data_IF_885538247598
#
_entry.id   IF_885538247598
#
_cell.length_a   1.000
_cell.length_b   1.000
_cell.length_c   1.000
_cell.angle_alpha   90.00
_cell.angle_beta   90.00
_cell.angle_gamma   90.00
#
_symmetry.space_group_name_H-M   'P 1'
#
loop_
_entity.id
_entity.type
_entity.pdbx_description
1 polymer ?
#
# COMPACT_ATOMS: atom_id res chain seq x y z
N UNK A 1 13.83 10.64 32.40
CA UNK A 1 14.28 10.05 31.84
C UNK A 1 13.96 8.51 32.32
N UNK A 2 14.11 8.28 33.55
CA UNK A 2 14.08 7.05 34.32
C UNK A 2 12.24 6.27 34.18
N UNK A 3 11.37 7.28 34.01
CA UNK A 3 9.82 7.13 34.28
C UNK A 3 9.49 6.83 32.74
N UNK A 4 10.36 7.27 31.72
CA UNK A 4 10.21 6.43 30.37
C UNK A 4 10.92 5.15 30.39
N UNK A 5 11.75 4.71 30.97
CA UNK A 5 12.44 3.23 31.18
C UNK A 5 11.38 2.52 31.37
N UNK A 6 10.42 2.66 32.48
CA UNK A 6 9.21 1.59 32.49
C UNK A 6 8.16 1.56 31.84
N UNK A 7 8.63 2.21 30.42
CA UNK A 7 7.26 1.99 29.28
C UNK A 7 7.38 0.87 28.20
N UNK A 8 6.96 -0.15 28.24
CA UNK A 8 7.17 -0.93 27.24
C UNK A 8 7.14 -0.56 26.13
N UNK A 9 8.20 -0.87 25.21
CA UNK A 9 8.26 -0.64 23.41
C UNK A 9 8.01 -1.58 22.71
N UNK A 10 6.95 -1.38 21.93
CA UNK A 10 6.21 -2.68 21.07
C UNK A 10 6.29 -1.93 19.53
N UNK A 11 7.37 -2.63 18.95
CA UNK A 11 7.00 -2.33 17.24
C UNK A 11 6.31 -3.82 16.59
N UNK A 12 5.11 -3.00 15.84
CA UNK A 12 4.29 -3.48 15.59
C UNK A 12 4.59 -4.04 13.94
N UNK A 13 5.22 -5.26 13.90
CA UNK A 13 6.09 -5.86 12.70
C UNK A 13 5.65 -7.15 12.84
N UNK A 14 5.45 -7.66 11.45
CA UNK A 14 4.57 -8.99 10.84
C UNK A 14 5.93 -9.79 9.92
N UNK A 15 7.03 -10.43 10.37
CA UNK A 15 8.27 -11.64 9.67
C UNK A 15 7.54 -11.70 8.24
N UNK A 16 6.31 -12.27 8.67
CA UNK A 16 5.22 -13.06 7.38
C UNK A 16 5.32 -11.85 6.24
N UNK A 17 5.23 -10.75 6.63
CA UNK A 17 5.17 -9.67 5.64
C UNK A 17 6.87 -9.29 5.19
N UNK A 18 7.03 -9.03 3.71
CA UNK A 18 7.91 -8.73 3.19
C UNK A 18 8.74 -7.76 3.76
N UNK A 19 7.52 -6.23 3.47
CA UNK A 19 7.99 -4.91 3.86
C UNK A 19 8.54 -4.65 5.57
N UNK A 20 7.63 -5.42 6.29
CA UNK A 20 8.01 -5.96 7.85
C UNK A 20 9.21 -5.98 8.40
N UNK A 21 9.59 -7.24 7.14
CA UNK A 21 11.08 -8.21 8.10
C UNK A 21 11.90 -7.48 7.21
N UNK A 22 11.64 -6.62 5.82
CA UNK A 22 13.03 -5.56 5.73
C UNK A 22 13.05 -4.42 7.05
N UNK A 23 12.15 -3.91 7.35
CA UNK A 23 11.89 -3.03 9.10
C UNK A 23 12.28 -4.10 10.13
N UNK A 24 11.92 -4.58 10.35
CA UNK A 24 12.85 -5.92 11.61
C UNK A 24 14.23 -5.95 11.25
N UNK A 25 14.81 -6.48 10.26
CA UNK A 25 16.11 -6.69 9.91
C UNK A 25 16.40 -5.09 9.81
N UNK A 26 16.31 -4.41 10.18
CA UNK A 26 16.93 -3.26 10.29
C UNK A 26 16.83 -2.61 11.61
N UNK A 27 15.94 -3.00 12.40
CA UNK A 27 16.07 -2.62 13.90
C UNK A 27 16.95 -3.48 14.71
N UNK A 28 16.97 -4.76 14.08
CA UNK A 28 17.81 -5.82 15.14
C UNK A 28 19.43 -5.45 14.48
N UNK A 29 19.92 -5.04 12.98
CA UNK A 29 20.94 -4.32 13.06
C UNK A 29 21.35 -2.93 13.75
N UNK A 30 20.10 -2.06 14.06
CA UNK A 30 20.62 -0.71 14.71
C UNK A 30 20.21 -0.34 15.90
N UNK A 31 19.06 -1.28 16.76
CA UNK A 31 19.28 -1.52 18.05
C UNK A 31 20.43 -1.83 18.70
N UNK A 32 21.42 -2.59 18.36
CA UNK A 32 22.36 -3.02 19.22
C UNK A 32 23.53 -1.46 19.46
N UNK A 33 23.40 -0.62 18.58
CA UNK A 33 24.28 0.85 18.81
C UNK A 33 23.46 2.05 19.61
N UNK A 34 22.59 1.77 20.21
CA UNK A 34 21.84 2.00 21.49
C UNK A 34 22.10 1.57 22.65
N UNK A 35 22.24 2.45 23.59
CA UNK A 35 21.42 1.71 25.06
C UNK A 35 20.20 1.76 25.32
N UNK A 36 19.97 0.45 25.28
CA UNK A 36 18.78 -0.08 25.66
C UNK A 36 18.63 -1.10 26.60
N UNK A 37 19.71 -0.89 28.07
CA UNK A 37 19.61 -1.27 29.32
C UNK A 37 18.21 -0.90 30.06
N UNK A 38 17.64 -1.51 30.75
CA UNK A 38 16.47 -1.19 31.16
C UNK A 38 15.27 -1.23 30.46
N UNK A 39 15.27 -1.34 29.24
CA UNK A 39 14.59 -0.97 28.39
C UNK A 39 13.34 -2.40 28.15
N UNK A 40 12.40 -2.06 28.33
CA UNK A 40 11.33 -3.54 27.79
C UNK A 40 10.95 -3.55 26.45
N UNK A 41 11.53 -3.61 25.09
CA UNK A 41 11.39 -3.56 24.01
C UNK A 41 11.20 -5.39 23.00
N UNK A 42 10.22 -4.72 22.73
CA UNK A 42 9.30 -6.26 21.62
C UNK A 42 8.85 -6.18 20.36
N UNK A 43 9.19 -6.97 19.51
CA UNK A 43 8.66 -7.19 18.03
C UNK A 43 7.78 -7.75 18.07
N UNK A 44 6.20 -7.18 17.93
CA UNK A 44 5.04 -8.08 17.84
C UNK A 44 4.70 -8.59 16.63
N UNK A 45 3.75 -9.51 16.02
CA UNK A 45 2.81 -9.08 14.88
C UNK A 45 0.98 -8.49 15.49
N UNK A 46 0.81 -7.47 14.35
CA UNK A 46 0.02 -6.72 15.12
C UNK A 46 -0.93 -7.16 15.79
N UNK A 47 -1.82 -8.18 15.52
CA UNK A 47 -2.82 -8.85 16.67
C UNK A 47 -2.22 -9.12 18.61
N UNK A 48 -1.40 -9.69 18.06
CA UNK A 48 0.31 -9.66 19.62
C UNK A 48 0.49 -8.57 20.50
N UNK A 49 0.78 -7.50 19.33
CA UNK A 49 0.66 -6.03 19.89
C UNK A 49 -0.26 -5.49 20.28
N UNK A 50 -1.39 -5.70 20.00
CA UNK A 50 -2.77 -5.56 20.34
C UNK A 50 -3.30 -5.76 22.04
N UNK A 51 -3.14 -7.34 21.75
CA UNK A 51 -3.44 -8.31 22.96
C UNK A 51 -2.60 -6.98 24.30
N UNK A 52 -1.62 -8.00 23.64
CA UNK A 52 -0.25 -7.21 24.78
C UNK A 52 -0.34 -5.55 25.24
N UNK A 53 -0.70 -4.16 24.06
CA UNK A 53 -1.09 -3.02 24.82
C UNK A 53 -2.27 -2.91 25.33
N UNK A 54 -3.48 -3.59 24.97
CA UNK A 54 -4.90 -3.79 25.70
C UNK A 54 -5.02 -4.54 27.08
N UNK A 55 -3.59 -5.61 27.44
CA UNK A 55 -3.47 -5.77 28.72
C UNK A 55 -2.74 -4.89 29.86
N UNK A 56 -2.03 -4.24 28.87
CA UNK A 56 -1.43 -2.90 29.67
C UNK A 56 -2.08 -2.00 30.13
N UNK A 57 -2.72 -1.37 29.28
CA UNK A 57 -3.73 -0.47 29.33
C UNK A 57 -4.90 -0.76 30.66
N UNK A 58 -5.20 -1.96 30.62
CA UNK A 58 -6.17 -2.56 31.35
C UNK A 58 -5.63 -2.22 33.02
N UNK A 59 -4.56 -2.26 33.49
CA UNK A 59 -3.49 -2.25 34.64
C UNK A 59 -3.37 -0.64 34.49
N UNK A 60 -3.53 0.59 33.67
CA UNK A 60 -3.20 1.37 33.80
C UNK A 60 -2.21 1.80 33.27
N UNK A 61 -1.37 0.82 32.58
CA UNK A 61 -0.04 1.41 32.27
C UNK A 61 -0.44 1.54 31.06
N UNK A 62 0.76 2.97 30.37
CA UNK A 62 1.34 3.21 29.12
C UNK A 62 2.08 2.28 28.19
N UNK A 63 1.86 2.39 27.21
CA UNK A 63 2.44 1.74 26.00
C UNK A 63 3.21 2.67 24.88
N UNK A 64 4.44 2.28 24.55
CA UNK A 64 5.02 3.16 23.31
C UNK A 64 4.53 2.18 22.41
N UNK A 65 4.21 2.46 21.31
CA UNK A 65 3.72 2.04 20.25
C UNK A 65 4.92 2.23 18.91
N UNK A 66 5.14 1.40 18.34
CA UNK A 66 6.11 1.32 17.07
C UNK A 66 6.10 1.06 15.82
N UNK A 67 5.98 1.90 14.87
CA UNK A 67 6.22 0.90 13.79
C UNK A 67 5.80 1.87 12.79
N UNK A 68 5.45 1.38 10.97
CA UNK A 68 4.75 1.64 10.17
C UNK A 68 3.87 1.59 9.97
N UNK A 69 3.16 1.80 8.67
CA UNK A 69 1.66 1.78 7.93
C UNK A 69 0.99 0.59 8.89
N UNK A 70 1.32 -0.46 9.25
CA UNK A 70 -0.02 -1.21 9.66
C UNK A 70 -0.90 -0.85 11.14
N UNK A 71 0.39 -0.26 12.46
CA UNK A 71 -0.05 0.75 13.13
C UNK A 71 -0.80 2.13 13.12
N UNK A 72 -0.69 2.77 11.72
CA UNK A 72 -1.15 3.63 11.70
C UNK A 72 -2.35 3.43 10.73
N UNK A 73 -2.69 2.51 10.39
CA UNK A 73 -4.23 1.92 9.39
C UNK A 73 -4.92 1.43 10.74
N UNK A 74 -4.79 0.99 11.77
CA UNK A 74 -5.34 0.67 12.90
C UNK A 74 -5.65 2.01 13.77
N UNK A 75 -4.55 2.24 14.48
CA UNK A 75 -5.06 3.84 14.85
C UNK A 75 -5.63 4.51 14.04
N UNK A 76 -5.95 4.80 12.66
CA UNK A 76 -6.25 6.36 12.00
C UNK A 76 -7.88 5.47 11.59
N UNK A 77 -7.91 4.03 11.25
CA UNK A 77 -8.54 3.90 10.35
C UNK A 77 -9.54 2.32 11.23
N UNK A 78 -9.20 1.39 11.76
CA UNK A 78 -9.49 0.52 12.37
C UNK A 78 -10.24 1.01 13.83
N UNK A 79 -9.39 1.42 14.97
CA UNK A 79 -10.14 1.85 15.88
C UNK A 79 -10.78 3.03 16.04
N UNK A 80 -11.06 3.89 15.57
CA UNK A 80 -11.63 5.10 15.32
C UNK A 80 -13.43 4.58 14.37
N UNK A 81 -13.18 3.61 13.73
CA UNK A 81 -14.49 3.17 13.25
C UNK A 81 -15.37 2.37 14.10
N UNK A 82 -14.67 1.54 14.90
CA UNK A 82 -14.93 0.53 16.46
C UNK A 82 -15.69 2.08 17.05
N UNK A 83 -14.56 2.51 17.51
CA UNK A 83 -15.53 3.38 18.79
C UNK A 83 -16.19 4.59 18.24
N UNK A 84 -16.40 5.46 16.92
CA UNK A 84 -16.99 6.42 16.97
C UNK A 84 -17.57 6.64 15.52
N UNK A 85 -17.80 4.79 15.07
CA UNK A 85 -18.01 4.84 13.55
C UNK A 85 -17.94 5.44 12.65
N UNK A 86 -16.31 5.89 12.48
CA UNK A 86 -16.11 6.93 11.40
C UNK A 86 -14.54 6.77 12.08
N UNK A 87 -14.02 6.71 10.84
CA UNK A 87 -12.29 7.64 11.21
C UNK A 87 -12.12 8.87 10.90
N UNK A 88 -13.22 9.87 9.93
CA UNK A 88 -13.30 10.78 9.48
C UNK A 88 -13.28 12.15 10.68
N UNK A 89 -12.78 11.58 11.96
CA UNK A 89 -13.58 12.40 13.27
C UNK A 89 -11.53 12.18 13.78
N UNK A 90 -10.97 11.45 13.13
CA UNK A 90 -9.37 11.20 13.36
C UNK A 90 -8.78 12.56 12.54
N UNK A 91 -7.88 13.06 13.77
CA UNK A 91 -6.57 13.83 12.71
C UNK A 91 -5.62 13.32 14.05
N UNK A 92 -4.79 13.10 12.14
CA UNK A 92 -3.08 12.69 12.62
C UNK A 92 -2.26 13.78 12.52
N UNK A 93 -1.15 13.62 13.25
CA UNK A 93 -0.16 14.40 12.38
C UNK A 93 1.00 13.69 12.45
N UNK A 94 1.48 14.19 11.05
CA UNK A 94 2.85 13.57 10.59
C UNK A 94 3.76 14.26 10.50
N UNK A 95 4.88 14.03 11.45
CA UNK A 95 6.24 15.36 11.53
C UNK A 95 6.89 15.53 10.34
N UNK A 96 7.01 16.77 10.42
CA UNK A 96 8.32 16.83 8.72
C UNK A 96 9.35 16.56 9.39
N UNK A 97 10.35 16.39 8.53
CA UNK A 97 11.83 16.03 8.16
C UNK A 97 12.80 17.71 8.50
N UNK A 98 12.20 18.36 7.82
CA UNK A 98 12.78 19.86 8.08
C UNK A 98 11.59 20.67 9.12
N UNK A 99 10.97 19.91 10.24
CA UNK A 99 10.66 20.33 11.11
C UNK A 99 9.12 21.09 10.41
N UNK A 100 7.81 21.23 11.57
CA UNK A 100 6.21 21.48 11.34
C UNK A 100 6.06 19.89 11.30
N UNK A 101 4.54 20.25 10.79
CA UNK A 101 3.84 18.47 10.55
C UNK A 101 2.82 18.92 9.42
N UNK A 102 2.17 17.74 9.13
CA UNK A 102 1.07 17.25 7.89
C UNK A 102 0.36 17.10 8.82
N UNK A 103 -0.87 17.84 9.14
CA UNK A 103 -2.11 17.12 9.21
C UNK A 103 -2.95 16.55 8.33
N UNK A 104 -3.48 15.17 8.75
CA UNK A 104 -4.59 14.45 7.94
C UNK A 104 -5.32 13.80 8.52
N UNK A 105 -6.80 13.23 7.98
CA UNK A 105 -8.05 13.05 8.48
C UNK A 105 -7.65 11.80 8.11
N UNK A 106 -8.52 10.65 8.94
CA UNK A 106 -8.42 8.98 8.62
C UNK A 106 -9.10 8.97 7.35
N UNK A 107 -9.34 8.46 6.63
CA UNK A 107 -10.28 7.60 5.47
C UNK A 107 -11.56 7.61 5.42
N UNK A 108 -12.28 8.22 6.71
CA UNK A 108 -13.64 8.49 6.52
C UNK A 108 -14.56 7.33 6.53
N UNK A 109 -15.26 7.20 6.86
CA UNK A 109 -16.60 6.35 6.45
C UNK A 109 -16.96 6.01 5.14
N UNK A 110 -16.20 5.69 4.40
CA UNK A 110 -15.98 5.32 3.06
C UNK A 110 -15.44 4.23 2.88
N UNK A 111 -14.09 3.80 3.57
CA UNK A 111 -13.67 2.44 3.68
C UNK A 111 -14.64 1.06 3.98
N UNK A 112 -15.03 1.29 4.54
CA UNK A 112 -16.43 0.04 4.95
C UNK A 112 -17.29 -0.19 3.80
N UNK A 113 -17.96 0.86 2.98
CA UNK A 113 -18.43 0.61 1.89
C UNK A 113 -17.55 0.07 0.76
N UNK A 114 -16.18 0.76 0.74
CA UNK A 114 -15.72 0.24 0.07
C UNK A 114 -15.62 -1.57 -0.24
N UNK A 115 -15.25 -1.93 0.97
CA UNK A 115 -15.04 -3.44 1.26
C UNK A 115 -16.32 -4.11 1.11
N UNK A 116 -17.72 -3.35 1.65
CA UNK A 116 -18.74 -4.06 1.30
C UNK A 116 -19.14 -4.44 -0.12
N UNK A 117 -19.08 -3.45 -1.08
CA UNK A 117 -19.22 -3.17 -2.29
C UNK A 117 -18.54 -4.50 -3.05
N UNK A 118 -16.98 -4.29 -2.56
CA UNK A 118 -16.41 -5.78 -3.07
C UNK A 118 -16.97 -6.96 -2.80
N UNK A 119 -17.08 -7.19 -1.53
CA UNK A 119 -17.53 -8.49 -1.05
C UNK A 119 -19.02 -8.52 -1.99
N UNK A 120 -19.66 -7.79 -1.90
CA UNK A 120 -20.85 -8.43 -2.47
C UNK A 120 -21.30 -8.05 -3.89
N UNK A 121 -20.41 -7.18 -4.78
CA UNK A 121 -20.65 -7.18 -5.74
C UNK A 121 -19.29 -7.48 -6.73
N UNK A 122 -18.12 -7.75 -6.24
CA UNK A 122 -16.63 -7.93 -7.01
C UNK A 122 -16.11 -6.79 -7.37
N UNK A 123 -16.88 -5.51 -7.38
CA UNK A 123 -16.69 -4.20 -7.75
C UNK A 123 -15.73 -3.30 -6.43
N UNK A 124 -14.27 -3.13 -6.89
CA UNK A 124 -13.36 -2.38 -5.82
C UNK A 124 -13.25 -0.98 -6.65
N UNK A 125 -13.89 0.05 -5.73
CA UNK A 125 -13.98 1.55 -6.19
C UNK A 125 -13.14 2.09 -5.53
N UNK A 126 -11.62 1.69 -4.71
CA UNK A 126 -10.65 2.60 -4.03
C UNK A 126 -9.87 3.01 -5.31
N UNK A 127 -9.46 4.38 -5.17
CA UNK A 127 -8.59 4.90 -5.76
C UNK A 127 -7.21 4.88 -5.52
N UNK A 128 -6.36 4.53 -6.10
CA UNK A 128 -5.01 4.31 -5.44
C UNK A 128 -3.90 5.22 -6.18
N UNK A 129 -4.57 6.35 -6.51
CA UNK A 129 -3.54 7.80 -6.97
C UNK A 129 -2.62 8.55 -5.82
N UNK A 130 -2.99 8.66 -5.01
CA UNK A 130 -2.11 8.97 -3.77
C UNK A 130 -1.01 7.83 -3.66
N UNK A 131 -1.29 6.47 -3.51
CA UNK A 131 -0.47 5.37 -3.68
C UNK A 131 0.49 5.56 -4.64
N UNK A 132 -0.13 5.94 -6.64
CA UNK A 132 1.20 6.27 -7.29
C UNK A 132 1.93 7.36 -7.34
N UNK A 133 1.10 8.27 -6.77
CA UNK A 133 2.12 9.64 -6.15
C UNK A 133 3.22 9.35 -5.54
N UNK A 134 2.78 8.68 -4.13
CA UNK A 134 3.91 8.54 -3.52
C UNK A 134 4.94 7.15 -3.82
N UNK A 135 4.89 6.41 -4.28
CA UNK A 135 5.85 5.63 -5.37
C UNK A 135 6.64 6.54 -6.47
N UNK A 136 5.89 7.35 -6.63
CA UNK A 136 6.97 8.33 -7.63
C UNK A 136 7.95 8.73 -6.98
N UNK A 137 7.69 9.74 -5.77
CA UNK A 137 8.11 10.59 -4.91
C UNK A 137 9.15 9.80 -4.25
N UNK A 138 9.04 8.66 -3.73
CA UNK A 138 9.96 7.56 -3.13
C UNK A 138 11.32 6.78 -3.81
N UNK A 139 10.67 6.73 -4.98
CA UNK A 139 11.48 6.30 -6.37
C UNK A 139 12.88 7.45 -6.90
N UNK A 140 12.16 8.36 -7.00
CA UNK A 140 13.09 10.04 -7.11
C UNK A 140 13.97 9.96 -5.89
N UNK A 141 13.26 9.98 -4.66
CA UNK A 141 14.51 10.08 -3.61
C UNK A 141 15.33 8.74 -3.29
N UNK A 142 15.04 7.72 -3.57
CA UNK A 142 15.86 6.54 -3.86
C UNK A 142 16.77 6.77 -4.75
N UNK A 143 16.73 7.23 -6.33
CA UNK A 143 17.11 7.83 -7.27
C UNK A 143 18.54 8.46 -6.11
N UNK A 144 17.91 9.58 -6.00
CA UNK A 144 18.76 10.43 -5.44
C UNK A 144 19.44 10.03 -4.38
N UNK A 145 18.77 9.91 -3.40
CA UNK A 145 19.64 9.39 -2.30
C UNK A 145 20.62 8.63 -2.05
N UNK A 146 20.76 7.59 -3.04
CA UNK A 146 21.25 6.22 -3.56
C UNK A 146 22.34 6.02 -4.55
N UNK A 147 21.66 7.43 -5.47
CA UNK A 147 22.38 7.37 -6.22
C UNK A 147 22.67 6.24 -7.42
N UNK A 148 21.16 5.85 -7.65
CA UNK A 148 20.33 4.63 -8.28
C UNK A 148 19.69 5.66 -9.64
N UNK A 149 20.67 5.77 -10.66
CA UNK A 149 20.10 6.16 -11.81
C UNK A 149 18.51 4.73 -12.16
N UNK A 150 18.26 3.86 -11.98
CA UNK A 150 17.48 3.12 -12.66
C UNK A 150 15.86 3.78 -11.65
N UNK A 151 16.20 4.02 -10.57
CA UNK A 151 15.20 4.26 -9.39
C UNK A 151 14.91 5.65 -10.12
N UNK A 152 15.78 6.86 -10.18
CA UNK A 152 15.17 8.05 -10.47
C UNK A 152 14.64 8.26 -12.34
N UNK A 153 15.40 7.41 -13.00
CA UNK A 153 14.53 6.74 -14.09
C UNK A 153 12.94 6.61 -14.52
N UNK A 154 12.71 5.35 -13.14
CA UNK A 154 11.16 4.68 -13.17
C UNK A 154 11.11 5.92 -12.34
N UNK A 155 10.86 6.59 -11.34
CA UNK A 155 10.77 7.75 -10.80
C UNK A 155 9.84 8.49 -12.26
N UNK A 156 10.41 9.44 -12.65
CA UNK A 156 10.59 10.30 -13.82
C UNK A 156 9.27 9.69 -14.73
N UNK A 157 9.31 8.59 -14.91
CA UNK A 157 8.75 8.00 -16.18
C UNK A 157 7.04 7.63 -15.55
N UNK A 158 7.04 7.19 -14.37
CA UNK A 158 6.07 7.40 -13.60
C UNK A 158 5.23 8.63 -13.37
N UNK A 159 5.71 9.63 -13.21
CA UNK A 159 5.15 10.49 -13.20
C UNK A 159 4.25 11.36 -14.73
N UNK A 160 5.79 10.39 -15.69
CA UNK A 160 4.24 10.92 -17.05
C UNK A 160 3.67 9.88 -17.43
N UNK A 161 3.50 9.06 -16.70
CA UNK A 161 2.38 7.87 -16.48
C UNK A 161 1.03 8.23 -15.63
N UNK A 162 1.46 8.91 -14.35
CA UNK A 162 0.40 9.52 -13.96
C UNK A 162 0.00 10.61 -14.64
N UNK A 163 0.53 11.73 -15.23
CA UNK A 163 -0.21 12.19 -15.85
C UNK A 163 -1.13 11.94 -16.85
N UNK A 164 -0.84 10.93 -17.88
CA UNK A 164 -1.61 10.53 -18.97
C UNK A 164 -2.50 9.76 -18.24
N UNK A 165 -2.69 8.78 -17.25
CA UNK A 165 -3.74 8.56 -16.52
C UNK A 165 -4.80 8.95 -15.69
N UNK A 166 -4.51 10.23 -15.60
CA UNK A 166 -4.90 11.29 -14.90
C UNK A 166 -5.97 12.22 -16.64
N UNK A 167 -5.22 12.44 -17.36
CA UNK A 167 -5.67 12.78 -18.37
C UNK A 167 -6.55 11.83 -19.32
N UNK A 168 -6.39 11.35 -18.98
CA UNK A 168 -7.03 10.10 -19.80
C UNK A 168 -8.45 9.23 -18.97
N UNK A 169 -8.60 9.86 -17.66
CA UNK A 169 -9.53 9.78 -16.43
C UNK A 169 -9.89 8.41 -16.29
N UNK A 170 -8.62 7.92 -15.96
CA UNK A 170 -8.54 6.05 -15.95
C UNK A 170 -8.56 6.08 -13.96
N UNK A 171 -9.12 6.89 -13.30
CA UNK A 171 -9.65 6.31 -11.84
C UNK A 171 -10.94 5.73 -11.73
N UNK A 172 -10.80 4.71 -10.75
CA UNK A 172 -12.41 3.69 -10.76
C UNK A 172 -13.60 4.67 -10.50
N UNK A 173 -14.43 3.95 -11.48
CA UNK A 173 -15.58 4.66 -10.96
C UNK A 173 -16.23 3.81 -9.55
N UNK A 174 -17.42 4.33 -9.23
CA UNK A 174 -18.33 4.06 -8.17
C UNK A 174 -19.64 2.84 -8.49
N UNK A 175 -19.59 2.81 -9.85
CA UNK A 175 -20.47 1.94 -10.53
C UNK A 175 -19.97 0.61 -11.13
N UNK A 176 -20.84 -0.52 -10.58
CA UNK A 176 -20.63 -1.97 -11.09
C UNK A 176 -20.43 -2.03 -12.42
N UNK A 177 -19.77 -2.64 -13.00
CA UNK A 177 -19.41 -2.72 -14.68
C UNK A 177 -18.60 -1.94 -14.93
N UNK A 178 -18.19 -0.99 -14.56
CA UNK A 178 -17.18 0.06 -15.00
C UNK A 178 -15.51 0.29 -14.97
N UNK A 179 -15.13 0.82 -14.91
CA UNK A 179 -13.27 0.58 -14.28
C UNK A 179 -13.60 0.84 -12.93
N UNK A 180 -13.02 -0.23 -12.29
CA UNK A 180 -12.36 -0.26 -10.76
C UNK A 180 -10.97 -0.35 -10.68
N UNK A 181 -10.77 -0.22 -9.45
CA UNK A 181 -9.13 -0.35 -9.12
C UNK A 181 -7.80 -0.84 -9.45
N UNK A 182 -8.96 -2.49 -10.02
CA UNK A 182 -7.58 -3.54 -10.78
C UNK A 182 -7.57 -2.60 -12.56
N UNK A 183 -8.64 -2.10 -12.81
CA UNK A 183 -8.63 -1.78 -14.00
C UNK A 183 -7.39 -0.42 -14.05
N UNK A 184 -7.92 0.62 -13.37
CA UNK A 184 -6.57 1.82 -12.60
C UNK A 184 -5.50 1.35 -12.74
N UNK A 185 -5.12 0.23 -12.17
CA UNK A 185 -3.61 -0.20 -11.96
C UNK A 185 -2.83 -0.98 -13.73
N UNK A 186 -4.18 -1.35 -14.38
CA UNK A 186 -3.61 -1.78 -15.85
C UNK A 186 -3.28 -0.44 -16.67
N UNK A 187 -4.37 0.33 -16.42
CA UNK A 187 -3.98 1.61 -16.94
C UNK A 187 -2.71 2.14 -16.71
N UNK A 188 -2.36 2.14 -15.55
CA UNK A 188 -1.12 2.55 -14.91
C UNK A 188 0.18 2.16 -15.39
N UNK A 189 -0.02 0.54 -15.34
CA UNK A 189 0.87 0.00 -15.47
C UNK A 189 1.66 0.20 -17.26
N UNK A 190 0.34 -0.09 -17.74
CA UNK A 190 0.59 0.65 -19.58
C UNK A 190 0.98 1.33 -19.71
N UNK A 191 0.54 2.56 -18.93
CA UNK A 191 1.28 3.88 -19.23
C UNK A 191 2.57 3.97 -19.01
N UNK A 192 2.67 3.58 -17.73
CA UNK A 192 4.16 3.32 -17.27
C UNK A 192 5.23 2.12 -18.41
N UNK A 193 5.08 1.53 -18.71
CA UNK A 193 5.45 0.62 -19.32
C UNK A 193 5.78 1.36 -20.79
N UNK A 194 4.88 2.20 -21.52
CA UNK A 194 4.88 3.01 -22.45
C UNK A 194 6.32 4.18 -22.42
N UNK A 195 6.09 4.80 -21.26
CA UNK A 195 6.58 6.71 -20.81
C UNK A 195 8.30 5.29 -20.59
N UNK A 196 8.29 4.34 -19.93
CA UNK A 196 9.83 3.67 -19.86
C UNK A 196 10.05 3.18 -21.44
N UNK A 197 9.84 2.92 -21.99
CA UNK A 197 9.57 2.14 -23.69
C UNK A 197 10.11 3.39 -24.23
N UNK A 198 9.65 4.82 -24.28
CA UNK A 198 9.70 5.90 -25.21
C UNK A 198 11.47 6.58 -24.30
N UNK A 199 11.95 6.86 -23.39
CA UNK A 199 13.44 7.11 -22.64
C UNK A 199 14.42 6.55 -23.40
N UNK A 200 15.31 7.32 -23.69
CA UNK A 200 17.07 7.12 -24.13
C UNK A 200 17.66 6.62 -23.16
N UNK A 201 17.59 7.19 -21.49
CA UNK A 201 18.75 7.05 -20.64
C UNK A 201 19.17 5.64 -20.54
N UNK A 202 18.13 4.68 -20.60
CA UNK A 202 18.16 3.21 -20.21
C UNK A 202 18.11 2.02 -21.31
N UNK A 203 19.00 2.04 -22.17
CA UNK A 203 18.42 0.95 -23.24
C UNK A 203 18.05 -0.25 -22.99
N UNK A 204 18.19 -1.11 -21.78
CA UNK A 204 18.28 -2.28 -21.59
C UNK A 204 16.82 -1.87 -20.84
N UNK A 205 16.62 -1.31 -20.03
CA UNK A 205 15.41 -1.09 -19.49
C UNK A 205 14.39 -0.76 -20.59
N UNK A 206 14.60 0.31 -21.40
CA UNK A 206 14.18 0.48 -22.89
C UNK A 206 13.19 -0.75 -23.59
N UNK A 207 14.49 -1.54 -23.50
CA UNK A 207 14.18 -2.72 -25.07
C UNK A 207 13.33 -3.60 -23.82
N UNK A 208 13.57 -3.95 -22.53
CA UNK A 208 12.55 -4.82 -21.48
C UNK A 208 10.74 -4.28 -21.69
N UNK A 209 11.00 -2.80 -21.17
CA UNK A 209 9.85 -2.39 -21.33
C UNK A 209 8.79 -2.50 -22.41
N UNK A 210 9.80 -1.93 -23.56
CA UNK A 210 9.24 -2.20 -25.31
C UNK A 210 8.29 -3.50 -25.35
N UNK A 211 8.75 -4.43 -24.85
CA UNK A 211 7.88 -5.86 -24.96
C UNK A 211 7.00 -5.94 -24.20
N UNK A 212 6.99 -5.00 -22.82
CA UNK A 212 5.78 -5.33 -22.12
C UNK A 212 4.82 -4.24 -22.55
N UNK A 213 4.78 -3.08 -23.10
CA UNK A 213 4.31 -2.10 -23.45
C UNK A 213 3.14 -2.65 -24.57
N UNK A 214 3.86 -3.76 -25.48
CA UNK A 214 3.20 -4.05 -26.54
C UNK A 214 2.31 -4.99 -26.54
N UNK A 215 2.79 -5.58 -25.47
CA UNK A 215 1.62 -6.77 -24.86
C UNK A 215 0.52 -6.04 -24.68
N UNK A 216 0.49 -5.00 -23.38
CA UNK A 216 -0.52 -4.41 -22.65
C UNK A 216 -1.38 -3.76 -23.74
N UNK A 217 -0.86 -3.06 -24.47
CA UNK A 217 -1.62 -2.27 -25.27
C UNK A 217 -2.66 -3.22 -26.64
N UNK A 218 -1.77 -4.40 -27.11
CA UNK A 218 -2.19 -5.15 -28.11
C UNK A 218 -3.59 -6.34 -27.28
N UNK A 219 -3.26 -6.72 -26.05
CA UNK A 219 -4.30 -6.93 -24.91
C UNK A 219 -4.95 -6.34 -24.27
N UNK A 220 -5.46 -4.87 -24.50
CA UNK A 220 -6.09 -3.55 -24.17
C UNK A 220 -7.60 -4.49 -23.99
N UNK A 221 -8.38 -4.51 -24.63
CA UNK A 221 -9.38 -4.75 -24.97
C UNK A 221 -10.27 -6.08 -24.11
N UNK A 222 -9.23 -7.09 -24.38
CA UNK A 222 -9.12 -7.95 -24.08
C UNK A 222 -9.31 -8.37 -22.13
N UNK A 223 -7.87 -7.74 -21.85
CA UNK A 223 -8.06 -7.14 -20.27
C UNK A 223 -8.91 -6.59 -20.00
N UNK A 224 -9.50 -5.45 -20.37
CA UNK A 224 -10.63 -5.00 -19.75
C UNK A 224 -11.81 -5.63 -19.76
N UNK A 225 -12.00 -6.52 -20.59
CA UNK A 225 -13.39 -7.63 -20.95
C UNK A 225 -13.19 -8.30 -19.58
N UNK A 226 -11.86 -9.06 -19.52
CA UNK A 226 -11.39 -9.24 -17.94
C UNK A 226 -11.91 -9.36 -16.67
N UNK A 227 -11.48 -8.51 -16.68
CA UNK A 227 -11.43 -7.34 -15.20
C UNK A 227 -12.88 -6.73 -15.07
N UNK A 228 -13.71 -6.81 -16.13
CA UNK A 228 -15.26 -6.59 -15.86
C UNK A 228 -15.80 -7.46 -15.66
N UNK A 229 -15.49 -8.88 -16.51
CA UNK A 229 -16.51 -9.89 -16.16
C UNK A 229 -16.24 -10.39 -14.60
N UNK A 230 -14.96 -9.99 -13.67
CA UNK A 230 -14.46 -10.31 -12.63
C UNK A 230 -15.85 -9.81 -11.36
N UNK A 231 -16.78 -8.34 -11.74
CA UNK A 231 -17.76 -7.98 -11.49
C UNK A 231 -19.32 -8.22 -11.19
N UNK A 232 -19.66 -7.70 -10.40
CA UNK A 232 -21.86 -8.24 -10.44
C UNK A 232 -21.49 -9.49 -9.64
N UNK A 233 -20.96 -9.90 -9.05
CA UNK A 233 -21.00 -11.39 -8.20
C UNK A 233 -20.12 -11.09 -7.01
N UNK A 234 -20.58 -11.77 -5.89
CA UNK A 234 -20.46 -11.38 -4.34
C UNK A 234 -18.57 -12.49 -4.66
N UNK A 235 -17.91 -12.11 -3.71
CA UNK A 235 -16.61 -12.47 -3.70
C UNK A 235 -16.26 -12.88 -2.25
N UNK A 236 -15.98 -14.14 -2.41
CA UNK A 236 -15.59 -14.72 -1.07
C UNK A 236 -14.34 -14.97 -1.05
N UNK A 237 -13.17 -14.01 -0.47
CA UNK A 237 -11.92 -13.85 -0.24
C UNK A 237 -11.42 -14.78 1.44
N UNK A 238 -12.47 -15.06 1.91
CA UNK A 238 -12.14 -16.54 3.02
C UNK A 238 -11.68 -15.96 4.60
N UNK A 239 -12.37 -14.71 4.47
CA UNK A 239 -12.60 -13.43 5.80
C UNK A 239 -11.46 -12.55 5.51
N UNK A 240 -11.90 -11.49 5.92
CA UNK A 240 -11.84 -9.72 6.27
C UNK A 240 -10.34 -9.23 6.61
N UNK A 241 -10.33 -10.39 8.14
CA UNK A 241 -9.10 -10.27 9.06
C UNK A 241 -7.69 -11.04 8.49
N UNK A 242 -8.13 -12.19 7.87
CA UNK A 242 -7.01 -13.24 7.06
C UNK A 242 -7.33 -13.88 5.99
N UNK A 243 -7.80 -12.76 4.84
CA UNK A 243 -8.06 -13.41 3.70
C UNK A 243 -7.20 -14.73 3.39
N UNK A 244 -7.94 -15.69 3.06
CA UNK A 244 -7.28 -16.70 2.52
C UNK A 244 -6.51 -16.50 0.83
N UNK A 245 -5.10 -16.64 0.48
CA UNK A 245 -3.78 -15.87 -0.23
C UNK A 245 -4.33 -16.24 -1.47
N UNK A 246 -5.02 -17.43 -1.97
CA UNK A 246 -5.84 -18.30 -3.13
C UNK A 246 -6.80 -17.47 -3.58
N UNK A 247 -7.88 -16.88 -2.88
CA UNK A 247 -9.08 -16.20 -3.06
C UNK A 247 -8.17 -15.17 -3.26
N UNK A 248 -8.20 -14.46 -2.43
CA UNK A 248 -7.68 -13.19 -2.28
C UNK A 248 -6.88 -12.70 -3.86
N UNK A 249 -5.75 -13.64 -4.13
CA UNK A 249 -5.02 -13.70 -5.41
C UNK A 249 -6.19 -13.69 -6.35
N UNK A 250 -6.94 -14.64 -6.62
CA UNK A 250 -8.00 -14.65 -7.83
C UNK A 250 -9.21 -13.58 -7.76
N UNK A 251 -9.39 -13.24 -6.91
CA UNK A 251 -10.33 -11.70 -7.02
C UNK A 251 -9.52 -10.49 -7.18
N UNK A 252 -7.95 -10.09 -6.84
CA UNK A 252 -7.46 -9.16 -6.66
C UNK A 252 -6.80 -9.18 -8.36
N UNK A 253 -6.14 -10.19 -9.22
CA UNK A 253 -5.19 -10.66 -10.69
C UNK A 253 -6.85 -11.69 -11.21
N UNK A 254 -8.10 -10.53 -11.50
CA UNK A 254 -8.54 -11.94 -12.40
C UNK A 254 -8.75 -12.24 -13.70
N UNK A 255 -7.81 -10.98 -14.10
CA UNK A 255 -7.59 -11.51 -15.61
C UNK A 255 -6.21 -12.12 -16.05
N UNK A 256 -6.38 -13.33 -16.46
CA UNK A 256 -4.97 -13.99 -17.08
C UNK A 256 -4.52 -13.56 -17.76
N UNK A 257 -4.39 -12.70 -18.92
CA UNK A 257 -3.82 -12.03 -19.98
C UNK A 257 -3.01 -11.05 -19.22
N UNK A 258 -3.45 -10.34 -18.58
CA UNK A 258 -2.64 -9.08 -17.85
C UNK A 258 -1.56 -9.82 -16.91
N UNK A 259 -2.19 -11.03 -16.38
CA UNK A 259 -1.53 -11.63 -15.07
C UNK A 259 0.46 -11.98 -16.24
N UNK A 260 0.03 -12.98 -17.20
CA UNK A 260 0.84 -13.45 -18.46
C UNK A 260 1.60 -12.48 -18.97
N UNK A 261 0.58 -11.09 -18.99
CA UNK A 261 1.91 -10.25 -19.62
C UNK A 261 2.84 -9.90 -18.41
N UNK A 262 1.99 -9.38 -17.36
CA UNK A 262 3.47 -8.82 -16.77
C UNK A 262 4.35 -9.73 -15.98
N UNK A 263 3.60 -11.51 -15.62
CA UNK A 263 4.96 -12.26 -15.30
C UNK A 263 5.74 -12.70 -16.22
N UNK A 264 5.73 -11.79 -17.60
CA UNK A 264 7.14 -12.17 -19.00
C UNK A 264 7.77 -11.28 -18.50
N UNK A 265 8.33 -10.52 -17.76
CA UNK A 265 8.62 -9.39 -17.76
C UNK A 265 10.55 -9.60 -17.02
#
# INVERSE_FOLDING_TARGET
>A
VDALRAVPVIFWLDADRAHDAQLIAKIEAYLPNHNTEGLDISILKPAEATKRSLALMRQGKDTISVSGNVLRDYLTDLFPILELGTSAKMLSIVPLINGGGLFETGAGGSAPKHVQQFEAEGHLRWDSLGEFLALGASLEHLGRVFENSAAQLLGETLDEAIAEFLDSNRSPSRRVNEIDNRGSHFYLAKFWAEAVARQDKDPVMKERFAALAGKLAASEEQINAELLAAQGESVDVGGYFAPNPELAAKAMRPSPTLNEAIDSV
#
